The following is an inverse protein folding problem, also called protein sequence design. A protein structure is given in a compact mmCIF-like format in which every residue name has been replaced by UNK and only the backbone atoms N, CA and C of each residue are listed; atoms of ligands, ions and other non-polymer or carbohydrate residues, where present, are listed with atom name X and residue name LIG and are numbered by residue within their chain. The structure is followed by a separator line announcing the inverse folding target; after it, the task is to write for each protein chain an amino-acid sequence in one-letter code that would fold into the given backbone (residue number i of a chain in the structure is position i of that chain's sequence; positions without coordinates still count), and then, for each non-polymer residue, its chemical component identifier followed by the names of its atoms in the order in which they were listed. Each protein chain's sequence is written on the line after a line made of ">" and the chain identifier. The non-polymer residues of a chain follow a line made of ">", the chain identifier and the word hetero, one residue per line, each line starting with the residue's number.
data_IF_076182524107
#
_entry.id   IF_076182524107
#
_cell.length_a   1.000
_cell.length_b   1.000
_cell.length_c   1.000
_cell.angle_alpha   90.00
_cell.angle_beta   90.00
_cell.angle_gamma   90.00
#
_symmetry.space_group_name_H-M   'P 1'
#
loop_
_entity.id
_entity.type
_entity.pdbx_description
1 polymer ?
#
# COMPACT_ATOMS: atom_id res chain seq x y z
N UNK A 1 -17.27 -11.26 -18.73
CA UNK A 1 -15.69 -12.11 -17.97
C UNK A 1 -14.88 -11.30 -17.16
N UNK A 2 -14.95 -11.34 -15.72
CA UNK A 2 -14.39 -10.32 -14.90
C UNK A 2 -12.46 -11.22 -15.21
N UNK A 3 -11.87 -10.75 -15.81
CA UNK A 3 -9.90 -10.81 -15.70
C UNK A 3 -9.73 -10.87 -14.10
N UNK A 4 -8.94 -11.80 -14.09
CA UNK A 4 -8.47 -11.57 -12.54
C UNK A 4 -7.79 -9.92 -12.04
N UNK A 5 -8.00 -9.63 -10.79
CA UNK A 5 -7.10 -8.41 -10.48
C UNK A 5 -5.60 -9.13 -10.73
N UNK A 6 -5.16 -8.13 -11.12
CA UNK A 6 -3.52 -7.92 -11.39
C UNK A 6 -2.45 -6.98 -10.60
N UNK A 7 -1.79 -7.79 -9.81
CA UNK A 7 -1.00 -6.75 -8.73
C UNK A 7 0.74 -7.09 -9.08
N UNK A 8 1.04 -5.74 -8.69
CA UNK A 8 2.29 -5.38 -8.84
C UNK A 8 2.56 -5.17 -7.34
N UNK A 9 4.11 -6.01 -6.73
CA UNK A 9 4.69 -5.80 -5.42
C UNK A 9 5.61 -5.15 -5.33
N UNK A 10 5.76 -4.07 -4.57
CA UNK A 10 7.48 -3.05 -5.25
C UNK A 10 7.82 -3.15 -3.37
N UNK A 11 8.83 -4.04 -2.71
CA UNK A 11 9.09 -4.26 -1.69
C UNK A 11 10.62 -4.85 -1.69
N UNK A 12 11.30 -4.21 -1.02
CA UNK A 12 13.02 -4.30 -0.75
C UNK A 12 13.06 -5.66 -0.30
N UNK A 13 12.33 -5.90 0.68
CA UNK A 13 12.10 -7.21 1.24
C UNK A 13 12.07 -8.63 0.67
N UNK A 14 12.90 -9.25 -0.04
CA UNK A 14 12.45 -10.46 -0.94
C UNK A 14 11.57 -11.62 -0.57
N UNK A 15 12.14 -12.01 0.90
CA UNK A 15 11.25 -12.87 1.67
C UNK A 15 9.72 -12.70 1.79
N UNK A 16 9.70 -11.25 2.47
CA UNK A 16 8.38 -10.76 2.68
C UNK A 16 7.45 -10.95 0.89
N UNK A 17 8.24 -10.19 0.07
CA UNK A 17 7.26 -10.08 -0.98
C UNK A 17 7.34 -11.10 -1.83
N UNK A 18 8.04 -12.49 -1.58
CA UNK A 18 7.64 -14.00 -2.08
C UNK A 18 6.68 -14.49 -1.35
N UNK A 19 6.37 -14.48 -0.06
CA UNK A 19 5.56 -14.72 1.13
C UNK A 19 4.09 -14.16 0.64
N UNK A 20 3.68 -12.93 0.17
CA UNK A 20 3.03 -11.62 0.20
C UNK A 20 2.41 -12.60 -1.38
N UNK A 21 3.23 -12.50 -2.37
CA UNK A 21 2.85 -13.42 -3.63
C UNK A 21 2.14 -14.43 -3.36
N UNK A 22 2.90 -15.57 -3.08
CA UNK A 22 2.42 -16.55 -2.74
C UNK A 22 0.44 -16.84 -2.20
N UNK A 23 0.44 -16.17 -1.04
CA UNK A 23 -0.87 -16.05 -0.51
C UNK A 23 -1.75 -15.25 -1.53
N UNK A 24 -1.56 -13.92 -2.01
CA UNK A 24 -2.45 -13.40 -3.26
C UNK A 24 -2.44 -14.46 -4.38
N UNK A 25 -2.09 -15.24 -4.81
CA UNK A 25 -1.94 -16.23 -5.87
C UNK A 25 -2.94 -17.64 -5.75
N UNK A 26 -3.16 -17.92 -4.48
CA UNK A 26 -3.96 -18.65 -3.97
C UNK A 26 -5.56 -18.19 -4.10
N UNK A 27 -5.85 -17.06 -4.39
CA UNK A 27 -6.83 -16.49 -4.68
C UNK A 27 -7.15 -16.40 -6.41
N UNK A 28 -8.71 -17.11 -6.27
CA UNK A 28 -9.28 -17.47 -7.94
C UNK A 28 -9.16 -16.11 -8.88
N UNK A 29 -9.29 -15.25 -8.24
CA UNK A 29 -9.29 -13.75 -8.74
C UNK A 29 -8.11 -12.97 -8.74
N UNK A 30 -6.85 -13.34 -8.52
CA UNK A 30 -5.88 -12.62 -8.44
C UNK A 30 -4.85 -13.08 -8.71
N UNK A 31 -3.80 -12.12 -9.69
CA UNK A 31 -2.60 -12.37 -10.32
C UNK A 31 -1.78 -11.54 -10.02
N UNK A 32 -0.53 -12.18 -9.41
CA UNK A 32 0.80 -11.66 -9.52
C UNK A 32 1.60 -11.31 -10.59
N UNK A 33 1.47 -10.19 -11.17
CA UNK A 33 2.26 -9.52 -12.31
C UNK A 33 3.62 -9.22 -12.48
N UNK A 34 4.56 -9.01 -10.93
CA UNK A 34 5.60 -8.84 -10.60
C UNK A 34 6.08 -8.36 -9.27
N UNK A 35 7.11 -8.43 -9.23
CA UNK A 35 7.64 -8.46 -8.03
C UNK A 35 9.09 -7.28 -7.97
N UNK A 36 8.95 -6.02 -7.63
CA UNK A 36 10.31 -5.23 -7.71
C UNK A 36 10.63 -5.28 -6.59
N UNK A 37 12.22 -4.27 -6.56
CA UNK A 37 12.84 -4.34 -5.09
C UNK A 37 13.16 -2.62 -4.87
N UNK A 38 12.84 -1.66 -5.96
CA UNK A 38 13.36 -0.32 -5.77
C UNK A 38 11.94 0.20 -6.66
N UNK A 39 11.85 1.58 -6.18
CA UNK A 39 11.30 2.48 -7.05
C UNK A 39 11.17 2.18 -8.34
N UNK A 40 12.42 2.73 -9.20
CA UNK A 40 12.94 3.38 -10.44
C UNK A 40 12.20 1.88 -10.88
N UNK A 41 12.57 0.48 -10.96
CA UNK A 41 11.72 -0.78 -11.43
C UNK A 41 10.62 -1.19 -11.61
N UNK A 42 10.29 -0.05 -10.21
CA UNK A 42 8.37 -0.28 -9.88
C UNK A 42 7.79 0.13 -11.36
N UNK A 43 8.36 1.66 -11.25
CA UNK A 43 7.59 2.81 -12.45
C UNK A 43 7.56 1.94 -13.86
N UNK A 44 8.87 1.38 -13.97
CA UNK A 44 9.44 0.81 -15.07
C UNK A 44 7.89 -0.61 -15.61
N UNK A 45 7.64 -1.54 -14.42
CA UNK A 45 6.68 -2.18 -14.36
C UNK A 45 5.19 -1.65 -14.46
N UNK A 46 5.15 -0.44 -13.41
CA UNK A 46 3.84 -0.28 -13.85
C UNK A 46 3.36 0.80 -14.92
N UNK A 47 4.50 0.91 -16.26
CA UNK A 47 4.55 1.13 -17.14
C UNK A 47 3.97 0.11 -18.55
N UNK A 48 5.23 -1.08 -18.32
CA UNK A 48 5.25 -2.32 -19.01
C UNK A 48 3.82 -3.11 -18.65
N UNK A 49 3.33 -3.16 -17.97
CA UNK A 49 2.45 -4.65 -17.19
C UNK A 49 0.84 -4.04 -16.90
N UNK A 50 0.73 -2.40 -16.54
CA UNK A 50 -0.11 -1.94 -16.32
C UNK A 50 -1.09 -2.51 -14.85
N UNK A 51 -0.74 -2.75 -13.87
CA UNK A 51 -1.37 -3.71 -12.88
C UNK A 51 -2.73 -3.06 -12.24
N UNK A 52 -3.37 -3.40 -12.05
CA UNK A 52 -4.62 -3.08 -11.02
C UNK A 52 -4.34 -2.23 -10.08
N UNK A 53 -3.51 -3.06 -9.17
CA UNK A 53 -2.92 -2.45 -7.74
C UNK A 53 -1.17 -2.67 -8.00
N UNK A 54 -1.29 -1.86 -7.22
CA UNK A 54 0.67 -2.12 -6.73
C UNK A 54 0.49 -1.85 -5.53
N UNK A 55 1.18 -2.91 -4.45
CA UNK A 55 1.06 -2.85 -3.22
C UNK A 55 2.95 -2.01 -2.91
N UNK A 56 3.24 -1.27 -2.54
CA UNK A 56 4.06 -0.28 -2.81
C UNK A 56 4.41 0.06 -0.93
N UNK A 57 5.78 -0.64 -0.66
CA UNK A 57 6.71 -0.47 0.59
C UNK A 57 6.93 1.48 0.26
N UNK A 58 6.66 1.80 1.80
CA UNK A 58 7.74 3.29 1.81
C UNK A 58 8.49 2.97 1.46
N UNK A 59 9.42 2.98 2.23
CA UNK A 59 11.20 2.81 1.92
C UNK A 59 11.80 1.53 1.21
N UNK A 60 12.67 1.97 -0.26
CA UNK A 60 13.09 1.64 -1.43
C UNK A 60 14.13 2.23 -1.49
N UNK A 61 15.39 1.68 -1.91
CA UNK A 61 16.56 1.59 -2.68
C UNK A 61 16.31 2.66 -3.73
N UNK A 62 17.18 3.27 -4.37
CA UNK A 62 17.03 3.88 -5.63
C UNK A 62 15.85 5.21 -5.49
N UNK A 63 14.53 4.92 -5.74
CA UNK A 63 13.24 5.90 -5.32
C UNK A 63 12.30 4.73 -4.51
N UNK A 64 11.97 5.63 -2.89
CA UNK A 64 11.17 5.64 -2.20
C UNK A 64 9.89 5.33 -2.92
N UNK A 65 9.03 4.35 -1.96
CA UNK A 65 7.38 4.28 -1.93
C UNK A 65 6.38 5.86 -2.26
N UNK A 66 7.24 7.00 -1.71
CA UNK A 66 6.44 8.33 -2.09
C UNK A 66 7.51 8.62 -3.19
N UNK A 67 8.33 8.64 -3.69
CA UNK A 67 8.68 9.14 -5.12
C UNK A 67 7.79 8.30 -6.10
N UNK A 68 7.66 7.06 -5.89
CA UNK A 68 6.77 6.40 -6.68
C UNK A 68 5.35 7.31 -6.95
N UNK A 69 4.63 7.34 -5.44
CA UNK A 69 3.58 8.02 -6.07
C UNK A 69 3.28 9.50 -6.96
N UNK A 70 4.27 10.02 -6.26
CA UNK A 70 4.59 11.16 -6.89
C UNK A 70 4.53 11.27 -8.31
N UNK A 71 5.42 10.40 -8.50
CA UNK A 71 5.75 9.98 -10.42
C UNK A 71 4.02 9.53 -11.17
N UNK A 72 3.31 8.46 -10.04
CA UNK A 72 2.14 8.27 -10.65
C UNK A 72 1.37 9.43 -10.90
N UNK A 73 1.10 10.27 -9.84
CA UNK A 73 0.46 11.19 -9.64
C UNK A 73 0.97 12.65 -10.46
N UNK A 74 1.63 12.54 -11.16
CA UNK A 74 2.23 13.58 -11.70
C UNK A 74 1.66 13.79 -13.06
N UNK A 75 1.04 12.88 -13.31
CA UNK A 75 -0.11 12.61 -14.72
C UNK A 75 0.55 12.31 -16.10
N UNK A 76 2.09 12.09 -15.80
CA UNK A 76 3.11 11.50 -16.74
C UNK A 76 3.05 10.29 -17.13
N UNK A 77 2.18 9.30 -16.51
CA UNK A 77 2.11 8.20 -16.82
C UNK A 77 0.37 7.77 -17.22
N UNK A 78 -0.03 7.78 -18.00
CA UNK A 78 -1.31 8.13 -18.63
C UNK A 78 -1.83 6.58 -17.81
N UNK A 79 -1.43 6.30 -16.52
CA UNK A 79 -1.60 4.50 -15.93
C UNK A 79 -1.59 4.84 -14.77
N UNK A 80 -3.28 5.03 -13.98
CA UNK A 80 -3.55 5.31 -12.69
C UNK A 80 -3.90 3.94 -12.01
N UNK A 81 -2.96 3.14 -11.76
CA UNK A 81 -3.12 1.90 -10.73
C UNK A 81 -3.70 2.15 -8.99
N UNK A 82 -4.38 1.38 -8.50
CA UNK A 82 -4.86 2.10 -7.31
C UNK A 82 -3.46 1.48 -6.47
N UNK A 83 -2.60 2.34 -5.53
CA UNK A 83 -1.55 2.40 -4.38
C UNK A 83 -2.23 1.81 -3.68
N UNK A 84 -1.86 1.06 -2.72
CA UNK A 84 -1.94 0.67 -1.26
C UNK A 84 -0.66 0.75 -0.78
N UNK A 85 -0.05 1.62 0.36
CA UNK A 85 1.23 1.73 0.74
C UNK A 85 1.39 1.09 1.85
N UNK A 86 2.38 0.08 2.17
CA UNK A 86 3.09 -1.46 2.80
C UNK A 86 3.92 -0.26 4.08
N UNK A 87 3.65 0.20 5.40
CA UNK A 87 4.42 1.03 6.25
C UNK A 87 4.85 -0.33 7.48
N UNK A 88 6.38 0.07 7.68
CA UNK A 88 6.47 -0.52 9.76
C UNK A 88 5.80 0.48 10.42
N UNK A 89 5.47 0.01 11.49
CA UNK A 89 5.33 0.61 12.86
C UNK A 89 6.78 1.61 12.65
N UNK A 90 5.97 3.11 13.70
CA UNK A 90 6.85 4.12 13.63
C UNK A 90 7.21 5.40 12.12
N UNK A 91 6.31 4.96 11.36
CA UNK A 91 6.65 5.38 10.12
C UNK A 91 5.06 6.40 9.52
N UNK A 92 4.64 7.21 10.87
CA UNK A 92 3.60 7.88 10.74
C UNK A 92 3.52 9.52 9.59
N UNK A 93 4.58 9.63 10.29
CA UNK A 93 4.70 11.34 9.18
C UNK A 93 4.71 11.04 7.85
N UNK A 94 5.72 9.68 7.45
CA UNK A 94 5.70 9.30 6.20
C UNK A 94 4.83 8.91 5.29
N UNK A 95 3.77 7.92 6.21
CA UNK A 95 2.26 7.62 5.59
C UNK A 95 1.57 8.04 5.63
N UNK A 96 1.31 9.36 6.53
CA UNK A 96 0.66 10.68 6.56
C UNK A 96 0.65 11.69 4.79
N UNK A 97 2.35 11.30 4.32
CA UNK A 97 2.49 11.92 3.44
C UNK A 97 1.91 11.20 2.43
N UNK A 98 2.36 10.21 2.25
CA UNK A 98 1.55 8.88 1.54
C UNK A 98 0.28 9.26 0.90
N UNK A 99 -0.74 9.24 2.20
CA UNK A 99 -1.96 9.51 2.41
C UNK A 99 -2.34 10.71 1.63
N UNK A 100 -1.32 11.81 1.48
CA UNK A 100 -1.51 13.37 1.26
C UNK A 100 -1.05 13.21 -0.35
N UNK A 101 -0.03 12.37 -1.02
CA UNK A 101 0.33 12.19 -2.08
C UNK A 101 -0.96 11.05 -2.93
N UNK A 102 -1.92 10.76 -2.47
CA UNK A 102 -2.92 9.85 -3.20
C UNK A 102 -2.53 8.15 -3.20
N UNK A 103 -2.17 8.10 -1.97
CA UNK A 103 -2.36 6.49 -1.79
C UNK A 103 -3.62 6.23 -1.24
N UNK A 104 -4.35 5.25 -2.08
CA UNK A 104 -5.80 5.18 -1.82
C UNK A 104 -5.57 4.01 -0.69
N UNK A 105 -4.93 3.85 0.43
CA UNK A 105 -4.98 2.84 1.33
C UNK A 105 -3.13 2.82 1.73
N UNK A 106 -3.16 2.83 2.97
CA UNK A 106 -2.22 1.88 3.57
C UNK A 106 -2.24 0.61 4.61
N UNK A 107 -1.58 -0.24 4.73
CA UNK A 107 -1.93 -1.12 5.68
C UNK A 107 -0.23 -1.07 6.55
N UNK A 108 -0.44 -1.33 7.44
CA UNK A 108 0.94 -1.37 8.42
C UNK A 108 1.31 -2.19 8.90
N UNK A 109 2.71 -3.23 8.59
CA UNK A 109 3.35 -4.08 8.98
C UNK A 109 3.19 -4.37 10.54
N UNK A 110 3.42 -5.80 10.96
CA UNK A 110 2.77 -6.88 10.00
C UNK A 110 1.05 -7.04 9.95
N UNK A 111 0.61 -7.09 9.11
CA UNK A 111 -0.85 -7.33 8.93
C UNK A 111 -1.27 -8.59 8.30
N UNK A 112 -2.90 -8.43 8.80
CA UNK A 112 -3.53 -9.57 8.28
C UNK A 112 -4.22 -9.85 6.81
N UNK A 113 -2.99 -11.27 6.28
CA UNK A 113 -3.42 -11.10 5.07
C UNK A 113 -4.63 -11.32 4.63
N UNK A 114 -5.66 -11.73 4.74
CA UNK A 114 -7.16 -11.90 4.90
C UNK A 114 -7.43 -10.46 4.94
N UNK A 115 -7.61 -9.43 5.64
CA UNK A 115 -8.05 -8.37 5.76
C UNK A 115 -7.19 -7.55 4.48
N UNK A 116 -5.99 -7.88 4.04
CA UNK A 116 -5.45 -7.43 2.80
C UNK A 116 -6.01 -7.56 1.73
N UNK A 117 -6.33 -8.94 1.27
CA UNK A 117 -7.19 -9.42 0.10
C UNK A 117 -8.69 -9.25 0.01
N UNK A 118 -9.36 -8.83 1.54
CA UNK A 118 -10.69 -8.10 1.40
C UNK A 118 -10.55 -6.63 0.50
N UNK A 119 -9.66 -5.51 1.16
CA UNK A 119 -9.43 -4.50 0.72
C UNK A 119 -8.68 -4.62 -0.68
N UNK A 120 -8.46 -5.60 -1.46
CA UNK A 120 -7.78 -5.35 -2.38
C UNK A 120 -9.15 -5.61 -3.32
N UNK A 121 -10.13 -6.17 -2.81
CA UNK A 121 -11.19 -6.73 -3.32
C UNK A 121 -12.48 -5.47 -3.54
N UNK A 122 -12.60 -5.38 -2.13
CA UNK A 122 -13.48 -3.78 -2.19
C UNK A 122 -12.95 -2.14 -3.48
N UNK A 123 -11.95 -2.18 -3.15
CA UNK A 123 -11.46 -1.04 -3.97
C UNK A 123 -11.27 -1.33 -5.04
N UNK A 124 -11.24 -2.37 -5.90
CA UNK A 124 -11.65 -3.03 -7.10
C UNK A 124 -13.25 -3.02 -7.71
N UNK A 125 -13.41 -3.40 -6.87
CA UNK A 125 -15.36 -3.64 -6.87
C UNK A 125 -16.05 -2.52 -6.67
N UNK A 126 -15.43 -1.39 -5.57
CA UNK A 126 -15.54 0.45 -5.83
C UNK A 126 -14.80 1.00 -6.81
N UNK A 127 -15.24 0.89 -8.36
CA UNK A 127 -14.87 1.74 -9.64
C UNK A 127 -15.68 3.11 -8.85
N UNK A 128 -14.80 4.36 -8.12
CA UNK A 128 -15.44 5.61 -8.18
C UNK A 128 -15.96 5.72 -9.23
N UNK A 129 -17.67 6.01 -9.48
CA UNK A 129 -18.17 7.02 -10.12
C UNK A 129 -17.61 8.36 -9.65
N UNK A 130 -17.27 9.01 -10.53
CA UNK A 130 -16.38 10.32 -10.14
C UNK A 130 -16.18 11.31 -8.74
N UNK A 131 -17.31 11.02 -8.15
CA UNK A 131 -17.61 11.83 -6.66
C UNK A 131 -17.17 11.24 -5.25
N UNK A 132 -16.45 9.58 -5.18
CA UNK A 132 -16.28 8.88 -4.13
C UNK A 132 -14.88 9.39 -3.72
N UNK A 133 -13.71 9.58 -4.34
CA UNK A 133 -12.42 9.51 -3.53
C UNK A 133 -12.64 10.27 -2.28
N UNK A 134 -13.72 10.94 -1.51
CA UNK A 134 -13.66 11.46 0.16
C UNK A 134 -13.91 10.20 1.14
N UNK A 135 -14.47 9.59 0.39
CA UNK A 135 -14.95 8.26 1.65
C UNK A 135 -13.87 7.24 1.69
N UNK A 136 -12.96 6.98 1.10
CA UNK A 136 -11.89 5.94 0.97
C UNK A 136 -11.06 6.45 1.62
N UNK A 137 -10.52 7.74 1.61
CA UNK A 137 -9.31 8.94 2.16
C UNK A 137 -9.63 8.93 3.42
N UNK A 138 -10.92 8.98 4.38
CA UNK A 138 -11.37 9.62 5.08
C UNK A 138 -11.40 8.26 5.71
N UNK A 139 -12.01 6.91 5.50
CA UNK A 139 -11.82 5.61 5.95
C UNK A 139 -9.76 5.57 6.52
N UNK A 140 -9.35 5.66 5.18
CA UNK A 140 -7.74 5.71 6.08
C UNK A 140 -7.29 7.06 6.55
N UNK A 141 -7.64 7.91 6.56
CA UNK A 141 -7.40 8.86 7.49
C UNK A 141 -7.90 8.35 8.86
N UNK A 142 -9.21 7.59 9.23
CA UNK A 142 -9.52 7.65 10.74
C UNK A 142 -8.58 6.11 11.16
N UNK A 143 -8.45 5.14 10.42
CA UNK A 143 -7.67 3.93 10.45
C UNK A 143 -5.95 4.71 10.77
N UNK A 144 -5.71 5.23 10.15
CA UNK A 144 -4.55 5.87 10.43
C UNK A 144 -4.30 6.55 12.18
N UNK A 145 -5.16 7.45 12.22
CA UNK A 145 -5.43 8.47 13.27
C UNK A 145 -5.39 7.00 14.62
N UNK A 146 -6.40 6.01 14.36
CA UNK A 146 -6.46 5.15 15.29
C UNK A 146 -5.43 4.55 15.59
N UNK A 147 -4.40 3.92 14.71
CA UNK A 147 -3.29 3.40 15.06
C UNK A 147 -1.91 4.07 15.33
N UNK A 148 -2.32 4.95 15.10
CA UNK A 148 -1.29 6.31 15.56
C UNK A 148 -1.47 6.43 17.61
N UNK A 149 -2.51 6.67 17.54
CA UNK A 149 -3.32 6.84 18.52
C UNK A 149 -2.80 5.38 19.42
N UNK A 150 -3.38 4.53 18.89
CA UNK A 150 -3.22 3.04 19.88
C UNK A 150 -1.00 2.18 20.10
N UNK A 151 -0.24 3.29 19.22
CA UNK A 151 0.74 3.09 19.28
C UNK A 151 1.52 4.48 20.21
N UNK A 152 1.36 5.41 20.14
CA UNK A 152 1.38 6.23 21.40
C UNK A 152 0.70 5.93 22.76
N UNK A 153 -0.27 5.07 22.96
CA UNK A 153 -0.66 4.51 24.24
C UNK A 153 0.72 3.67 24.66
N UNK A 154 1.21 2.78 23.75
CA UNK A 154 2.06 1.57 24.00
C UNK A 154 3.43 2.29 24.22
N UNK A 155 3.72 3.57 23.91
CA UNK A 155 4.87 3.87 23.53
C UNK A 155 4.73 4.59 25.47
N UNK A 156 3.63 5.50 25.42
CA UNK A 156 3.45 5.86 27.17
C UNK A 156 3.78 4.95 28.14
N UNK A 157 3.15 3.85 27.74
CA UNK A 157 2.82 2.49 28.80
C UNK A 157 4.13 2.20 28.87
N UNK A 158 4.77 1.99 28.11
CA UNK A 158 6.48 0.93 27.78
C UNK A 158 7.65 2.31 28.62
N UNK A 159 7.40 3.51 28.15
CA UNK A 159 8.02 4.22 29.05
C UNK A 159 7.91 4.46 30.69
N UNK A 160 6.66 4.38 30.86
CA UNK A 160 6.18 4.71 32.34
C UNK A 160 6.32 3.00 33.08
N UNK A 161 6.90 1.98 32.34
CA UNK A 161 7.03 0.88 32.75
C UNK A 161 8.80 0.88 33.31
N UNK A 162 9.44 1.86 32.31
CA UNK A 162 10.92 1.90 32.46
C UNK A 162 11.44 2.59 33.68
N UNK A 163 10.25 3.63 34.12
CA UNK A 163 11.00 4.75 35.17
C UNK A 163 10.86 4.05 36.19
N UNK A 164 9.78 3.21 36.22
CA UNK A 164 9.16 2.13 37.90
C UNK A 164 10.03 0.49 37.50
#
# INVERSE_FOLDING_TARGET
>A
MNGKITILIADDNQEFSNTLASYLEKEDDMKVVGITRDGEDAIRKIKEMKPDVVLLDVIMPHLDGLGVLEKINSNRLEINPICIMLSAVGQDKITQKAITLGAEYYVVKPFDIQLLISRIREIKNFKPAEQNNTFVVKEAKQQYIKVAEENASNLEALVTNIIH
#
